data_IF_912305438558
#
_entry.id   IF_912305438558
#
_cell.length_a   1.000
_cell.length_b   1.000
_cell.length_c   1.000
_cell.angle_alpha   90.00
_cell.angle_beta   90.00
_cell.angle_gamma   90.00
#
_symmetry.space_group_name_H-M   'P 1'
#
loop_
_entity.id
_entity.type
_entity.pdbx_description
1 polymer ?
#
# COMPACT_ATOMS: atom_id res chain seq x y z
N UNK A 1 17.24 25.37 13.48
CA UNK A 1 16.96 24.73 11.92
C UNK A 1 17.81 24.30 11.46
N UNK A 2 18.49 23.68 11.72
CA UNK A 2 19.32 22.00 10.90
C UNK A 2 18.57 20.75 11.02
N UNK A 3 17.86 20.65 12.14
CA UNK A 3 17.44 19.14 13.04
C UNK A 3 15.84 18.80 11.83
N UNK A 4 15.16 20.12 11.00
CA UNK A 4 14.10 20.25 10.23
C UNK A 4 14.63 19.14 8.96
N UNK A 5 15.65 19.48 8.87
CA UNK A 5 15.79 19.40 7.66
C UNK A 5 16.38 18.31 6.85
N UNK A 6 17.36 17.41 8.07
CA UNK A 6 17.91 16.14 7.93
C UNK A 6 16.78 14.83 8.35
N UNK A 7 15.18 15.39 9.15
CA UNK A 7 14.42 14.58 8.88
C UNK A 7 12.78 14.43 7.68
N UNK A 8 13.19 15.72 6.77
CA UNK A 8 12.46 15.52 5.89
C UNK A 8 13.05 14.52 4.37
N UNK A 9 14.28 14.56 4.64
CA UNK A 9 14.92 13.48 3.12
C UNK A 9 14.22 11.83 3.65
N UNK A 10 14.73 11.07 4.33
CA UNK A 10 14.21 9.80 4.72
C UNK A 10 13.19 9.36 4.64
N UNK A 11 11.67 10.18 4.77
CA UNK A 11 10.54 10.63 4.76
C UNK A 11 9.97 10.28 3.59
N UNK A 12 10.92 11.52 2.63
CA UNK A 12 10.38 11.72 1.15
C UNK A 12 10.80 10.55 0.32
N UNK A 13 11.96 9.61 1.16
CA UNK A 13 12.38 8.02 0.29
C UNK A 13 11.56 7.41 0.75
N UNK A 14 11.11 7.10 1.91
CA UNK A 14 9.75 5.73 2.13
C UNK A 14 9.10 6.22 1.44
N UNK A 15 8.10 7.29 1.35
CA UNK A 15 6.94 7.58 0.77
C UNK A 15 6.73 7.43 -0.65
N UNK A 16 8.05 7.81 -1.28
CA UNK A 16 8.09 7.81 -2.72
C UNK A 16 8.70 6.03 -3.43
N UNK A 17 9.15 5.11 -2.71
CA UNK A 17 9.52 3.85 -2.42
C UNK A 17 8.45 3.13 -2.56
N UNK A 18 7.19 3.49 -1.15
CA UNK A 18 5.83 3.01 -0.68
C UNK A 18 4.82 3.32 -2.29
N UNK A 19 5.30 4.30 -2.96
CA UNK A 19 4.57 4.89 -3.95
C UNK A 19 5.09 4.19 -5.24
N UNK A 20 5.97 3.74 -5.15
CA UNK A 20 6.72 2.43 -6.50
C UNK A 20 6.49 0.81 -6.31
N UNK A 21 6.47 0.70 -5.13
CA UNK A 21 6.51 -0.67 -4.85
C UNK A 21 4.79 -0.68 -4.63
N UNK A 22 4.04 -0.11 -4.41
CA UNK A 22 2.75 -0.40 -4.60
C UNK A 22 1.99 0.09 -6.06
N UNK A 23 2.30 0.75 -6.64
CA UNK A 23 2.42 0.77 -8.21
C UNK A 23 2.73 -0.95 -8.96
N UNK A 24 3.70 -1.12 -8.60
CA UNK A 24 4.22 -2.36 -8.63
C UNK A 24 3.14 -3.46 -8.07
N UNK A 25 2.70 -3.71 -7.37
CA UNK A 25 2.17 -4.29 -6.60
C UNK A 25 0.75 -4.50 -7.71
N UNK A 26 0.03 -3.20 -7.80
CA UNK A 26 -0.42 -2.79 -8.31
C UNK A 26 -0.88 -3.77 -9.63
N UNK A 27 0.44 -3.40 -10.62
CA UNK A 27 0.71 -3.84 -12.06
C UNK A 27 0.35 -5.69 -12.01
N UNK A 28 1.81 -6.25 -10.91
CA UNK A 28 1.33 -7.65 -11.06
C UNK A 28 0.14 -7.99 -10.47
N UNK A 29 -0.92 -7.49 -9.95
CA UNK A 29 -2.14 -8.36 -9.36
C UNK A 29 -2.81 -8.18 -10.69
N UNK A 30 -2.64 -7.05 -11.37
CA UNK A 30 -3.76 -7.02 -13.10
C UNK A 30 -3.37 -8.07 -14.16
N UNK A 31 -2.13 -8.38 -13.61
CA UNK A 31 -1.21 -9.70 -14.93
C UNK A 31 -1.23 -10.46 -14.10
N UNK A 32 -1.53 -10.92 -12.74
CA UNK A 32 -2.13 -12.44 -12.35
C UNK A 32 -3.46 -12.52 -12.78
N UNK A 33 -4.34 -11.75 -12.55
CA UNK A 33 -5.92 -11.48 -13.15
C UNK A 33 -6.02 -11.94 -14.52
N UNK A 34 -5.39 -11.48 -15.19
CA UNK A 34 -5.09 -10.96 -16.20
C UNK A 34 -4.92 -13.01 -16.95
N UNK A 35 -3.54 -13.49 -16.36
CA UNK A 35 -3.08 -14.76 -17.01
C UNK A 35 -4.06 -15.63 -16.12
N UNK A 36 -4.55 -15.71 -15.55
CA UNK A 36 -5.74 -16.11 -14.59
C UNK A 36 -7.25 -16.77 -15.62
N UNK A 37 -7.10 -15.33 -15.72
CA UNK A 37 -8.35 -15.96 -16.84
C UNK A 37 -8.35 -16.42 -17.76
N UNK A 38 -7.13 -16.39 -18.65
CA UNK A 38 -7.13 -16.94 -19.50
C UNK A 38 -6.14 -18.43 -19.70
N UNK A 39 -6.64 -18.96 -18.03
CA UNK A 39 -6.01 -19.80 -18.00
C UNK A 39 -4.35 -20.48 -18.49
N UNK A 40 -3.76 -19.11 -18.34
CA UNK A 40 -2.16 -19.68 -18.52
C UNK A 40 -1.00 -19.95 -17.29
N UNK A 41 -1.60 -21.18 -17.25
CA UNK A 41 -0.54 -21.78 -15.75
C UNK A 41 0.50 -20.86 -15.56
N UNK A 42 1.57 -21.03 -16.29
CA UNK A 42 2.88 -20.74 -16.06
C UNK A 42 2.82 -18.94 -16.24
N UNK A 43 2.59 -18.49 -16.98
CA UNK A 43 2.27 -16.63 -16.89
C UNK A 43 1.60 -16.46 -15.56
N UNK A 44 0.77 -17.12 -14.55
CA UNK A 44 -0.06 -16.92 -13.54
C UNK A 44 1.05 -17.15 -12.58
N UNK A 45 1.77 -18.45 -12.40
CA UNK A 45 2.79 -18.64 -11.58
C UNK A 45 4.02 -17.96 -11.48
N UNK A 46 4.53 -17.51 -12.90
CA UNK A 46 5.61 -16.54 -12.66
C UNK A 46 4.96 -14.84 -12.01
N UNK A 47 4.22 -14.84 -12.55
CA UNK A 47 3.50 -13.04 -11.96
C UNK A 47 3.18 -13.47 -10.48
N UNK A 48 2.44 -14.78 -9.79
CA UNK A 48 2.02 -14.74 -8.57
C UNK A 48 3.67 -14.72 -7.57
N UNK A 49 4.70 -14.89 -8.16
CA UNK A 49 5.77 -15.14 -7.39
C UNK A 49 6.19 -13.31 -7.21
N UNK A 50 6.46 -13.23 -8.42
CA UNK A 50 6.92 -11.58 -8.51
C UNK A 50 5.87 -11.19 -7.91
N UNK A 51 4.21 -11.16 -7.79
CA UNK A 51 3.71 -10.51 -6.48
C UNK A 51 3.85 -10.26 -5.15
N UNK A 52 4.11 -11.35 -4.96
CA UNK A 52 4.82 -12.07 -3.46
C UNK A 52 6.02 -11.20 -2.87
N UNK A 53 6.87 -11.34 -3.78
CA UNK A 53 8.54 -11.04 -3.42
C UNK A 53 8.16 -9.10 -3.43
N UNK A 54 7.31 -8.76 -4.10
CA UNK A 54 7.51 -7.33 -4.44
C UNK A 54 6.37 -6.68 -2.98
N UNK A 55 5.17 -7.31 -2.82
CA UNK A 55 4.79 -7.36 -1.74
C UNK A 55 5.11 -7.83 -0.06
N UNK A 56 5.95 -8.44 -0.14
CA UNK A 56 6.42 -8.25 1.02
C UNK A 56 7.91 -7.30 1.25
N UNK A 57 8.58 -6.79 0.52
CA UNK A 57 9.57 -5.08 0.64
C UNK A 57 8.46 -4.65 0.65
N UNK A 58 7.12 -4.45 -0.14
CA UNK A 58 6.05 -3.18 0.30
C UNK A 58 5.45 -2.98 1.61
N UNK A 59 5.63 -4.46 2.33
CA UNK A 59 4.67 -4.49 4.05
C UNK A 59 6.04 -3.60 4.56
N UNK A 60 7.31 -4.17 4.48
CA UNK A 60 8.67 -3.64 5.11
C UNK A 60 8.45 -1.79 5.01
N UNK A 61 8.52 -1.43 3.96
CA UNK A 61 8.41 0.07 3.73
C UNK A 61 7.00 0.56 4.24
N UNK A 62 5.86 -0.02 4.58
CA UNK A 62 4.67 0.34 4.83
C UNK A 62 4.65 0.08 6.56
N UNK A 63 5.82 -0.66 6.80
CA UNK A 63 5.61 -0.55 8.40
C UNK A 63 6.88 0.23 9.06
N UNK A 64 8.05 0.90 8.19
CA UNK A 64 8.94 2.25 8.38
C UNK A 64 8.27 3.75 8.24
N UNK A 65 7.22 3.84 7.45
CA UNK A 65 5.79 4.32 7.01
C UNK A 65 4.93 4.53 8.51
N UNK A 66 4.40 3.62 8.74
CA UNK A 66 3.91 3.38 10.09
C UNK A 66 4.36 4.17 11.08
N UNK A 67 5.92 3.37 11.15
CA UNK A 67 6.63 3.68 12.35
C UNK A 67 7.01 5.57 12.27
N UNK A 68 7.25 6.10 11.18
CA UNK A 68 7.41 7.54 11.04
C UNK A 68 6.34 8.54 11.63
N UNK A 69 4.68 7.65 11.26
CA UNK A 69 3.98 8.29 11.55
C UNK A 69 3.55 8.13 13.19
N UNK A 70 3.99 7.26 13.54
CA UNK A 70 3.75 7.00 15.20
C UNK A 70 2.83 7.70 16.03
N UNK A 71 3.54 8.89 16.18
CA UNK A 71 2.47 9.90 17.11
C UNK A 71 1.44 10.40 16.32
N UNK A 72 0.61 10.34 15.19
CA UNK A 72 -0.37 10.43 14.52
C UNK A 72 -1.64 9.30 14.99
N UNK A 73 -0.75 8.08 15.03
CA UNK A 73 -1.51 6.55 15.66
C UNK A 73 -1.73 6.97 17.28
N UNK A 74 -0.76 7.34 17.87
CA UNK A 74 -1.34 7.66 19.13
C UNK A 74 -2.27 8.18 19.31
N UNK A 75 -2.46 9.43 18.89
CA UNK A 75 -3.23 10.92 18.89
C UNK A 75 -4.69 10.47 18.47
N UNK A 76 -4.93 9.04 17.23
CA UNK A 76 -6.00 8.13 17.54
C UNK A 76 -7.06 7.45 18.69
N UNK A 77 -6.02 6.71 19.27
CA UNK A 77 -6.26 6.10 20.40
C UNK A 77 -6.44 7.04 21.63
N UNK A 78 -5.77 8.21 21.85
CA UNK A 78 -6.08 9.41 22.86
C UNK A 78 -7.52 9.84 22.83
N UNK A 79 -8.90 9.58 22.00
CA UNK A 79 -9.84 9.90 22.28
C UNK A 79 -9.91 11.46 21.17
N UNK A 80 -8.99 11.71 20.13
CA UNK A 80 -9.27 13.20 19.55
C UNK A 80 -10.59 12.97 19.45
N UNK A 81 -11.43 14.50 19.73
CA UNK A 81 -12.78 14.57 19.70
C UNK A 81 -13.36 15.06 18.17
N UNK A 82 -12.47 15.06 17.06
CA UNK A 82 -13.10 15.44 15.53
C UNK A 82 -12.10 14.78 14.98
N UNK A 83 -12.08 13.59 14.35
CA UNK A 83 -11.15 13.04 13.34
C UNK A 83 -11.98 13.55 12.22
N UNK A 84 -11.07 14.70 11.67
CA UNK A 84 -11.09 15.32 10.25
C UNK A 84 -11.43 14.34 9.50
N UNK A 85 -11.96 14.95 8.22
CA UNK A 85 -12.70 14.19 7.15
C UNK A 85 -10.54 13.69 6.29
N UNK A 86 -10.00 14.29 6.61
CA UNK A 86 -8.24 13.97 5.86
C UNK A 86 -7.81 12.51 6.63
N UNK A 87 -8.38 12.71 8.36
CA UNK A 87 -7.73 11.42 9.21
C UNK A 87 -8.88 10.12 8.51
N UNK A 88 -10.55 10.66 8.36
CA UNK A 88 -11.10 9.62 7.91
C UNK A 88 -10.61 8.75 6.40
N UNK A 89 -10.11 9.47 5.77
CA UNK A 89 -9.78 9.10 4.26
C UNK A 89 -8.22 7.52 5.12
N UNK A 90 -7.81 8.12 5.90
CA UNK A 90 -6.10 7.62 5.95
C UNK A 90 -6.59 6.57 6.83
N UNK A 91 -7.72 6.15 7.68
CA UNK A 91 -8.39 5.22 8.28
C UNK A 91 -9.10 4.19 7.35
N UNK A 92 -9.61 4.31 6.07
CA UNK A 92 -10.05 3.89 5.19
C UNK A 92 -9.10 3.31 4.38
N UNK A 93 -7.92 4.03 4.64
CA UNK A 93 -6.86 2.87 3.85
C UNK A 93 -6.32 2.48 4.22
N UNK A 94 -5.94 2.52 5.42
CA UNK A 94 -5.57 1.47 6.73
C UNK A 94 -6.11 0.13 6.55
N UNK A 95 -7.23 0.73 6.76
CA UNK A 95 -8.25 -0.51 7.14
C UNK A 95 -8.26 -1.55 5.47
N UNK A 96 -8.38 -1.24 4.73
CA UNK A 96 -8.47 -1.64 3.05
C UNK A 96 -6.81 -2.54 2.63
N UNK A 97 -5.90 -1.49 3.24
CA UNK A 97 -4.44 -2.19 3.28
C UNK A 97 -4.28 -3.64 4.36
N UNK A 98 -4.73 -3.14 5.65
CA UNK A 98 -5.36 -4.81 6.35
C UNK A 98 -5.27 -6.14 5.75
N UNK A 99 -6.93 -5.28 4.98
CA UNK A 99 -7.56 -6.06 4.86
C UNK A 99 -7.16 -7.46 3.07
N UNK A 100 -6.12 -6.05 2.55
CA UNK A 100 -5.71 -6.71 1.58
C UNK A 100 -4.25 -7.51 1.69
N UNK A 101 -3.19 -7.26 2.87
CA UNK A 101 -2.27 -7.84 3.15
C UNK A 101 -2.91 -9.60 4.01
N UNK A 102 -4.34 -8.93 4.47
CA UNK A 102 -4.64 -10.51 5.67
C UNK A 102 -5.72 -11.22 4.47
N UNK A 103 -5.70 -10.92 3.49
CA UNK A 103 -6.01 -11.66 2.37
C UNK A 103 -4.97 -12.60 1.10
N UNK A 104 -3.88 -11.85 1.25
CA UNK A 104 -2.65 -12.02 0.32
C UNK A 104 -2.33 -13.10 1.08
N UNK A 105 -1.85 -12.84 2.72
CA UNK A 105 -1.09 -13.81 3.21
C UNK A 105 -2.30 -15.17 3.56
N UNK A 106 -3.24 -15.07 3.37
CA UNK A 106 -4.60 -16.42 3.10
C UNK A 106 -4.40 -16.88 1.96
N UNK A 107 -4.21 -16.45 0.94
CA UNK A 107 -3.91 -17.43 -0.66
C UNK A 107 -2.51 -17.77 -0.50
N UNK A 108 -1.68 -17.17 0.05
CA UNK A 108 -0.10 -17.32 0.16
C UNK A 108 0.04 -19.05 1.41
N UNK A 109 -1.04 -19.05 2.57
CA UNK A 109 -0.91 -19.87 3.39
C UNK A 109 -1.80 -21.10 3.24
N UNK A 110 -2.92 -20.90 2.09
CA UNK A 110 -4.41 -21.54 2.07
C UNK A 110 -5.10 -21.99 0.58
N UNK A 111 -4.48 -20.55 0.12
CA UNK A 111 -5.00 -21.16 -1.42
C UNK A 111 -4.43 -22.20 -2.72
N UNK A 112 -4.79 -22.97 -2.70
CA UNK A 112 -4.08 -23.78 -4.09
C UNK A 112 -4.59 -23.61 -5.31
N UNK A 113 -4.09 -23.13 -6.24
CA UNK A 113 -4.55 -22.89 -7.46
C UNK A 113 -5.05 -21.52 -8.12
N UNK A 114 -5.61 -21.26 -9.28
CA UNK A 114 -6.23 -20.46 -9.71
C UNK A 114 -7.94 -20.29 -9.74
N UNK A 115 -8.28 -18.83 -9.67
CA UNK A 115 -9.69 -18.86 -10.19
C UNK A 115 -10.32 -18.83 -8.14
N UNK A 116 -9.74 -18.81 -7.11
CA UNK A 116 -10.72 -19.12 -5.58
C UNK A 116 -11.21 -17.86 -5.73
N UNK A 117 -12.50 -17.74 -5.22
CA UNK A 117 -13.02 -16.62 -4.25
C UNK A 117 -12.30 -15.81 -3.65
N UNK A 118 -11.93 -16.47 -2.76
CA UNK A 118 -10.63 -15.11 -1.97
C UNK A 118 -9.74 -15.06 -2.77
N UNK A 119 -9.39 -15.01 -3.84
CA UNK A 119 -8.38 -14.75 -4.70
C UNK A 119 -9.12 -13.43 -5.47
N UNK A 120 -10.57 -13.11 -5.87
CA UNK A 120 -10.89 -12.71 -6.31
C UNK A 120 -11.88 -11.78 -5.64
N UNK A 121 -11.70 -11.53 -3.91
CA UNK A 121 -12.10 -10.80 -3.27
C UNK A 121 -10.40 -10.01 -2.77
N UNK A 122 -9.39 -10.69 -2.41
CA UNK A 122 -7.92 -10.01 -2.44
C UNK A 122 -7.82 -8.78 -3.72
N UNK A 123 -8.48 -9.69 -5.06
CA UNK A 123 -8.25 -8.43 -6.75
C UNK A 123 -8.95 -7.36 -6.09
N UNK A 124 -10.24 -7.01 -5.53
CA UNK A 124 -11.51 -6.41 -5.88
C UNK A 124 -11.25 -5.42 -5.06
N UNK A 125 -10.72 -5.90 -3.69
CA UNK A 125 -10.01 -4.66 -2.77
C UNK A 125 -8.86 -4.12 -3.09
N UNK A 126 -7.25 -4.96 -3.81
CA UNK A 126 -6.48 -4.45 -3.87
C UNK A 126 -6.99 -3.35 -5.22
N UNK A 127 -7.58 -3.30 -6.07
CA UNK A 127 -7.97 -2.26 -6.65
C UNK A 127 -8.59 -1.34 -6.18
N UNK A 128 -9.45 -1.09 -5.30
CA UNK A 128 -9.87 -0.08 -4.57
C UNK A 128 -8.65 0.56 -3.49
N UNK A 129 -7.95 0.02 -2.66
CA UNK A 129 -6.58 0.04 -2.25
C UNK A 129 -6.15 1.44 -3.04
N UNK A 130 -5.95 0.71 -4.19
CA UNK A 130 -4.99 1.43 -5.50
C UNK A 130 -5.75 2.76 -6.00
N UNK A 131 -6.99 2.55 -5.96
CA UNK A 131 -7.78 3.83 -6.26
C UNK A 131 -7.40 4.60 -5.45
N UNK A 132 -7.80 4.63 -4.02
CA UNK A 132 -7.62 5.46 -3.27
C UNK A 132 -6.03 5.83 -2.67
N UNK A 133 -5.33 4.98 -2.48
CA UNK A 133 -4.00 5.58 -2.60
C UNK A 133 -3.05 6.35 -3.45
N UNK A 134 -3.09 6.41 -4.98
CA UNK A 134 -3.46 6.97 -5.89
C UNK A 134 -4.23 8.71 -5.69
N UNK A 135 -4.88 8.73 -5.37
CA UNK A 135 -5.87 9.96 -4.69
C UNK A 135 -5.55 10.35 -3.59
N UNK A 136 -4.59 9.66 -2.96
CA UNK A 136 -3.71 10.30 -1.43
C UNK A 136 -2.68 10.49 -1.86
N UNK A 137 -2.09 9.80 -2.34
CA UNK A 137 -0.48 10.16 -3.13
C UNK A 137 -0.71 11.38 -4.40
N UNK A 138 -1.59 11.69 -5.18
CA UNK A 138 -1.40 12.99 -5.84
C UNK A 138 -1.89 14.29 -4.58
N UNK A 139 -3.02 14.02 -3.92
CA UNK A 139 -3.06 15.45 -2.71
C UNK A 139 -1.43 15.59 -1.92
N UNK A 140 -1.02 14.81 -1.60
CA UNK A 140 0.41 14.85 -0.60
C UNK A 140 1.53 15.16 -1.72
N UNK A 141 1.60 15.09 -3.04
CA UNK A 141 2.33 15.08 -3.93
C UNK A 141 2.83 16.76 -4.01
N UNK A 142 1.91 17.69 -3.98
CA UNK A 142 1.94 18.67 -4.06
C UNK A 142 3.05 19.27 -2.22
N UNK A 143 2.49 18.70 -1.38
CA UNK A 143 3.63 19.03 -0.06
C UNK A 143 4.71 18.54 -0.04
N UNK A 144 4.47 17.08 -0.84
CA UNK A 144 5.82 16.48 -0.42
C UNK A 144 7.23 17.23 -1.81
N UNK A 145 6.91 18.01 -2.34
CA UNK A 145 7.15 18.75 -3.78
C UNK A 145 7.68 20.20 -2.96
N UNK A 146 7.01 20.96 -2.25
CA UNK A 146 7.46 21.84 -1.62
C UNK A 146 8.12 21.74 -0.67
N UNK A 147 8.21 21.09 -0.23
CA UNK A 147 9.45 20.49 1.10
C UNK A 147 10.58 20.33 0.89
N UNK A 148 11.01 19.53 -0.65
CA UNK A 148 11.98 19.75 -1.04
C UNK A 148 12.32 21.06 -1.56
N UNK A 149 11.79 21.76 -2.45
CA UNK A 149 11.69 22.97 -2.95
C UNK A 149 12.61 24.23 -1.66
N UNK A 150 12.10 23.77 -0.51
CA UNK A 150 13.09 25.00 0.67
C UNK A 150 14.57 24.43 1.36
N UNK A 151 15.44 24.37 -0.21
CA UNK A 151 16.89 24.48 0.38
C UNK A 151 16.91 25.79 1.37
#
# INVERSE_FOLDING_TARGET
>A
MENKTKRIKPLFVVDLLMALLGAASAYTGVEIHYAGHFQEHSAWHGWSVVHVVINVAWLIVCFLHCKHHWAWYKSLFKGMPSCSRKSKITLIVNFLFAATAFTGIGLLLFAEGQGTHLGLHHYVIGIALTALCLGHFIKRFSILRKGLRRK
#
